data_IF_698774693691
#
_entry.id   IF_698774693691
#
_cell.length_a   1.000
_cell.length_b   1.000
_cell.length_c   1.000
_cell.angle_alpha   90.00
_cell.angle_beta   90.00
_cell.angle_gamma   90.00
#
_symmetry.space_group_name_H-M   'P 1'
#
loop_
_entity.id
_entity.type
_entity.pdbx_description
1 polymer ?
#
# COMPACT_ATOMS: atom_id res chain seq x y z
N UNK A 1 7.25 -2.76 11.10
CA UNK A 1 6.05 -1.88 12.07
C UNK A 1 4.93 -2.64 11.95
N UNK A 2 4.18 -2.66 13.27
CA UNK A 2 2.90 -3.05 13.69
C UNK A 2 1.93 -2.05 13.24
N UNK A 3 0.95 -2.36 12.79
CA UNK A 3 -0.15 -2.06 12.81
C UNK A 3 0.17 -0.22 13.94
N UNK A 4 -0.67 1.12 13.08
CA UNK A 4 -0.27 2.34 13.77
C UNK A 4 -1.91 2.34 13.58
N UNK A 5 -2.06 2.22 14.95
CA UNK A 5 -3.85 2.63 15.10
C UNK A 5 -4.40 4.46 15.39
N UNK A 6 -2.87 5.28 15.70
CA UNK A 6 -3.18 6.57 15.60
C UNK A 6 -3.24 7.15 14.28
N UNK A 7 -2.70 6.35 13.02
CA UNK A 7 -2.99 7.04 11.70
C UNK A 7 -4.19 7.27 11.34
N UNK A 8 -5.13 5.89 11.72
CA UNK A 8 -6.36 5.85 11.62
C UNK A 8 -7.41 6.65 12.52
N UNK A 9 -7.00 6.88 13.77
CA UNK A 9 -8.08 7.70 14.63
C UNK A 9 -7.53 8.96 14.24
N UNK A 10 -6.05 9.94 13.80
CA UNK A 10 -6.35 10.88 13.11
C UNK A 10 -7.09 10.83 11.93
N UNK A 11 -7.31 9.94 10.94
CA UNK A 11 -7.72 10.15 9.31
C UNK A 11 -9.48 10.37 9.77
N UNK A 12 -9.59 9.28 10.65
CA UNK A 12 -11.46 9.68 11.28
C UNK A 12 -11.90 11.00 11.85
N UNK A 13 -10.66 11.49 12.91
CA UNK A 13 -11.35 12.58 13.12
C UNK A 13 -11.02 13.70 12.34
N UNK A 14 -10.11 13.64 11.53
CA UNK A 14 -10.21 14.87 9.95
C UNK A 14 -11.31 14.36 9.13
N UNK A 15 -11.97 13.37 8.94
CA UNK A 15 -12.69 13.01 7.58
C UNK A 15 -13.99 13.51 8.11
N UNK A 16 -14.61 14.06 8.86
CA UNK A 16 -16.35 14.54 8.80
C UNK A 16 -16.07 15.93 8.59
N UNK A 17 -15.00 17.01 8.72
CA UNK A 17 -14.55 18.02 8.48
C UNK A 17 -14.20 18.06 7.16
N UNK A 18 -13.54 17.30 6.24
CA UNK A 18 -13.15 17.28 4.85
C UNK A 18 -14.19 16.57 4.06
N UNK A 19 -15.09 15.66 4.70
CA UNK A 19 -16.26 16.15 3.77
C UNK A 19 -17.40 16.69 4.12
N UNK A 20 -17.27 17.50 5.00
CA UNK A 20 -17.95 18.45 5.08
C UNK A 20 -18.08 20.09 4.34
N UNK A 21 -17.13 20.11 4.33
CA UNK A 21 -15.86 21.10 3.56
C UNK A 21 -16.10 20.80 1.62
N UNK A 22 -15.76 19.67 1.66
CA UNK A 22 -15.93 19.17 0.00
C UNK A 22 -17.85 19.08 -0.34
N UNK A 23 -18.53 19.01 0.58
CA UNK A 23 -19.85 18.84 0.13
C UNK A 23 -20.34 20.19 0.10
N UNK A 24 -20.11 20.94 0.63
CA UNK A 24 -19.98 22.49 0.34
C UNK A 24 -19.63 23.27 -0.61
N UNK A 25 -18.69 22.94 -1.39
CA UNK A 25 -17.59 23.37 -2.51
C UNK A 25 -18.21 22.95 -3.49
N UNK A 26 -18.64 21.26 -3.55
CA UNK A 26 -19.28 20.62 -5.07
C UNK A 26 -20.66 21.00 -5.02
N UNK A 27 -21.50 21.40 -4.19
CA UNK A 27 -22.69 21.71 -3.52
C UNK A 27 -23.77 20.21 -3.93
N UNK A 28 -23.47 19.20 -3.69
CA UNK A 28 -23.87 17.87 -4.21
C UNK A 28 -23.80 17.04 -3.22
N UNK A 29 -25.07 15.83 -2.92
CA UNK A 29 -24.40 14.58 -2.07
C UNK A 29 -23.05 13.59 -3.06
N UNK A 30 -21.93 13.29 -2.28
CA UNK A 30 -20.89 12.67 -2.66
C UNK A 30 -21.18 11.39 -2.20
N UNK A 31 -21.01 10.03 -3.27
CA UNK A 31 -20.49 8.88 -3.25
C UNK A 31 -19.61 8.60 -1.91
N UNK A 32 -19.51 7.38 -1.70
CA UNK A 32 -18.47 6.66 -0.66
C UNK A 32 -17.15 6.35 -1.40
N UNK A 33 -17.02 6.15 -2.89
CA UNK A 33 -15.96 6.12 -3.32
C UNK A 33 -15.32 7.61 -3.61
N UNK A 34 -16.31 8.92 -3.88
CA UNK A 34 -16.02 10.40 -3.88
C UNK A 34 -15.70 10.72 -2.27
N UNK A 35 -16.06 10.60 -1.63
CA UNK A 35 -15.24 10.93 -0.36
C UNK A 35 -14.12 10.03 -0.12
N UNK A 36 -14.02 9.08 -0.32
CA UNK A 36 -12.33 8.33 0.00
C UNK A 36 -11.41 9.09 -0.95
N UNK A 37 -11.49 8.98 -2.37
CA UNK A 37 -11.37 9.88 -3.41
C UNK A 37 -10.26 11.21 -3.21
N UNK A 38 -11.54 12.13 -2.81
CA UNK A 38 -11.62 13.80 -2.41
C UNK A 38 -10.76 13.78 -1.00
N UNK A 39 -10.97 12.64 -0.31
CA UNK A 39 -10.09 12.76 1.14
C UNK A 39 -8.48 12.42 1.22
N UNK A 40 -8.23 11.78 -0.07
CA UNK A 40 -6.87 11.54 -0.40
C UNK A 40 -6.42 12.37 -1.62
N UNK A 41 -6.83 13.46 -1.92
CA UNK A 41 -6.72 14.26 -3.06
C UNK A 41 -5.34 15.13 -2.25
N UNK A 42 -4.20 15.67 -3.63
CA UNK A 42 -3.05 16.36 -2.89
C UNK A 42 -3.27 17.68 -2.68
N UNK A 43 -3.08 18.44 -1.54
CA UNK A 43 -4.02 19.71 -1.06
C UNK A 43 -3.69 20.98 -2.46
N UNK A 44 -2.76 20.50 -3.15
CA UNK A 44 -2.55 21.62 -4.67
C UNK A 44 -3.64 21.61 -5.87
N UNK A 45 -4.87 20.26 -5.67
CA UNK A 45 -5.40 20.08 -6.89
C UNK A 45 -6.74 20.67 -6.09
N UNK A 46 -7.09 20.93 -7.90
CA UNK A 46 -8.41 21.49 -7.72
C UNK A 46 -9.53 20.55 -7.77
N UNK A 47 -10.88 20.89 -7.22
CA UNK A 47 -12.26 20.21 -7.57
C UNK A 47 -12.95 20.10 -8.33
N UNK A 48 -12.61 20.61 -9.19
CA UNK A 48 -13.33 20.67 -10.95
C UNK A 48 -12.33 19.64 -11.63
N UNK A 49 -12.81 18.29 -11.22
CA UNK A 49 -12.67 16.88 -11.92
C UNK A 49 -13.94 16.87 -13.31
N UNK A 50 -13.99 16.63 -14.46
CA UNK A 50 -14.06 15.97 -15.60
C UNK A 50 -13.90 14.26 -15.76
N UNK A 51 -15.13 13.56 -15.17
CA UNK A 51 -14.65 11.90 -15.18
C UNK A 51 -14.50 11.39 -17.55
N UNK A 52 -13.60 11.10 -16.69
CA UNK A 52 -12.43 10.19 -18.09
C UNK A 52 -11.65 11.15 -18.70
N UNK A 53 -11.60 12.16 -18.38
CA UNK A 53 -11.19 13.53 -19.13
C UNK A 53 -9.93 13.92 -17.85
N UNK A 54 -10.25 14.36 -16.57
CA UNK A 54 -9.15 14.78 -15.75
C UNK A 54 -8.57 14.04 -14.81
N UNK A 55 -6.99 14.37 -14.61
CA UNK A 55 -5.81 13.52 -13.91
C UNK A 55 -6.22 14.52 -12.50
N UNK A 56 -5.59 13.43 -11.40
CA UNK A 56 -5.69 13.88 -10.11
C UNK A 56 -4.16 13.35 -9.68
N UNK A 57 -4.06 14.01 -8.16
CA UNK A 57 -2.64 13.46 -7.70
C UNK A 57 -3.23 13.12 -6.70
N UNK A 58 -3.16 11.88 -6.01
CA UNK A 58 -3.75 11.04 -4.74
C UNK A 58 -2.57 11.03 -3.59
N UNK A 59 -2.50 11.12 -2.15
CA UNK A 59 -1.66 10.75 -1.49
C UNK A 59 -2.23 9.22 -0.56
N UNK A 60 -1.92 8.45 -0.89
CA UNK A 60 -2.50 6.95 -0.41
C UNK A 60 -2.06 6.78 1.28
N UNK A 61 -3.03 6.16 1.77
CA UNK A 61 -2.01 5.89 3.14
C UNK A 61 -0.82 4.97 3.43
N UNK A 62 -1.05 4.04 2.61
CA UNK A 62 0.23 2.60 2.22
C UNK A 62 0.31 2.14 1.27
N UNK A 63 1.92 1.92 0.88
CA UNK A 63 2.28 1.06 -0.44
C UNK A 63 2.52 -0.39 -0.18
N UNK A 64 2.20 -1.59 -0.45
CA UNK A 64 2.25 -2.52 -0.18
C UNK A 64 3.02 -3.31 -0.95
N UNK A 65 4.09 -4.06 -0.58
CA UNK A 65 5.15 -4.67 -1.92
C UNK A 65 5.46 -6.29 -1.95
N UNK A 66 4.94 -7.15 -2.90
CA UNK A 66 5.64 -8.19 -2.86
C UNK A 66 7.28 -8.68 -3.00
N UNK A 67 7.64 -9.39 -3.03
CA UNK A 67 8.86 -9.49 -3.12
C UNK A 67 9.68 -9.66 -4.32
N UNK A 68 9.16 -10.27 -5.56
CA UNK A 68 9.74 -10.21 -6.98
C UNK A 68 9.43 -8.82 -7.63
N UNK A 69 8.53 -7.70 -7.19
CA UNK A 69 8.20 -6.67 -8.23
C UNK A 69 9.16 -5.66 -7.37
N UNK A 70 8.70 -5.99 -5.68
CA UNK A 70 9.36 -5.05 -4.65
C UNK A 70 11.07 -5.21 -5.28
N UNK A 71 11.90 -5.62 -5.82
CA UNK A 71 13.08 -5.91 -5.98
C UNK A 71 13.35 -4.23 -6.92
N UNK A 72 12.17 -4.49 -7.84
CA UNK A 72 12.32 -3.08 -9.20
C UNK A 72 12.00 -1.59 -8.86
N UNK A 73 11.19 -1.98 -7.76
CA UNK A 73 10.52 -1.13 -7.27
C UNK A 73 11.16 -0.37 -5.78
N UNK A 74 12.41 -0.74 -5.17
CA UNK A 74 13.27 -0.38 -4.32
C UNK A 74 14.41 0.25 -4.82
N UNK A 75 14.66 -0.77 -5.91
CA UNK A 75 15.94 -0.52 -6.98
C UNK A 75 15.30 1.47 -7.28
N UNK A 76 14.26 1.36 -8.31
CA UNK A 76 14.08 2.85 -8.27
C UNK A 76 14.40 3.68 -7.11
N UNK A 77 13.38 3.40 -6.55
CA UNK A 77 13.64 4.29 -5.13
C UNK A 77 15.00 5.11 -4.72
N UNK A 78 16.02 3.62 -4.33
CA UNK A 78 17.49 4.22 -3.86
C UNK A 78 18.05 4.75 -5.20
N UNK A 79 17.99 4.95 -6.41
CA UNK A 79 18.17 5.67 -7.70
C UNK A 79 17.47 6.80 -7.59
N UNK A 80 15.99 7.16 -6.68
CA UNK A 80 15.65 8.73 -6.64
C UNK A 80 16.72 8.94 -5.54
N UNK A 81 17.64 8.89 -4.78
CA UNK A 81 18.17 9.33 -3.50
C UNK A 81 17.42 10.05 -2.81
N UNK A 82 15.90 9.60 -2.19
CA UNK A 82 15.71 9.70 -1.75
C UNK A 82 15.83 9.41 0.46
N UNK A 83 15.59 10.29 1.31
CA UNK A 83 16.48 9.50 2.79
C UNK A 83 15.27 8.37 3.09
N UNK A 84 14.14 8.65 3.24
CA UNK A 84 12.83 7.62 3.47
C UNK A 84 11.78 8.01 2.64
N UNK A 85 10.70 6.92 2.96
CA UNK A 85 9.54 6.68 2.28
C UNK A 85 8.52 7.83 2.65
N UNK A 86 7.49 8.17 2.03
CA UNK A 86 7.24 9.64 1.60
C UNK A 86 5.24 8.61 2.94
N UNK A 87 5.37 7.73 2.47
CA UNK A 87 4.20 6.93 2.93
C UNK A 87 4.41 6.00 3.86
N UNK A 88 3.50 5.11 4.45
CA UNK A 88 3.98 4.25 5.48
C UNK A 88 3.79 2.97 4.14
N UNK A 89 5.08 2.00 4.00
CA UNK A 89 5.08 1.10 2.95
C UNK A 89 5.48 -0.35 3.85
N UNK A 90 5.28 -1.66 3.10
CA UNK A 90 5.37 -2.58 3.41
C UNK A 90 6.12 -3.36 2.44
N UNK A 91 7.41 -4.43 2.99
CA UNK A 91 7.44 -5.86 1.81
C UNK A 91 7.02 -6.82 2.41
N UNK A 92 6.27 -7.59 1.69
CA UNK A 92 5.88 -9.26 2.20
C UNK A 92 6.86 -9.94 1.14
N UNK A 93 7.35 -11.24 1.95
CA UNK A 93 8.10 -11.80 1.20
C UNK A 93 7.28 -13.17 1.41
N UNK A 94 6.39 -13.23 0.12
CA UNK A 94 5.38 -14.60 -0.01
C UNK A 94 5.10 -15.15 -1.51
N UNK A 95 5.78 -14.50 -2.74
CA UNK A 95 5.64 -14.91 -4.23
C UNK A 95 6.70 -15.82 -4.57
N UNK A 96 7.79 -15.95 -3.74
CA UNK A 96 9.23 -16.70 -4.16
C UNK A 96 8.92 -17.92 -3.49
N UNK A 97 7.68 -18.55 -2.42
CA UNK A 97 7.83 -19.33 -1.98
C UNK A 97 6.53 -20.35 -2.96
N UNK A 98 7.16 -21.46 -3.51
CA UNK A 98 6.80 -22.13 -3.89
C UNK A 98 5.89 -23.02 -3.17
N UNK A 99 4.45 -22.90 -2.99
CA UNK A 99 3.50 -24.31 -2.37
C UNK A 99 3.48 -25.78 -2.90
N UNK A 100 3.95 -26.31 -3.30
CA UNK A 100 4.51 -27.40 -3.86
C UNK A 100 4.41 -28.76 -3.21
N UNK A 101 5.40 -29.15 -1.85
CA UNK A 101 5.65 -30.56 -1.74
C UNK A 101 4.94 -30.21 -0.32
N UNK A 102 5.70 -29.36 0.58
CA UNK A 102 4.65 -29.36 2.15
C UNK A 102 5.56 -27.86 2.32
N UNK A 103 4.87 -27.00 3.60
CA UNK A 103 4.94 -25.80 3.79
C UNK A 103 6.44 -25.56 4.44
N UNK A 104 6.92 -27.06 5.22
CA UNK A 104 8.45 -26.21 5.47
C UNK A 104 9.69 -26.52 5.07
N UNK A 105 9.40 -27.57 4.25
CA UNK A 105 10.15 -28.16 2.80
C UNK A 105 10.54 -27.10 2.04
N UNK A 106 9.39 -26.51 1.75
CA UNK A 106 9.81 -25.49 0.53
C UNK A 106 9.36 -24.07 0.87
N UNK A 107 9.36 -23.78 2.42
CA UNK A 107 10.16 -22.47 2.93
C UNK A 107 11.29 -21.99 3.16
N UNK A 108 12.09 -23.43 3.14
CA UNK A 108 13.40 -24.06 3.40
C UNK A 108 14.61 -23.54 2.33
N UNK A 109 13.55 -24.06 1.27
CA UNK A 109 13.91 -23.98 -0.16
C UNK A 109 14.24 -22.29 -0.56
N UNK A 110 13.32 -21.99 -0.54
CA UNK A 110 12.99 -20.73 -0.90
C UNK A 110 14.14 -19.84 0.02
N UNK A 111 14.22 -20.39 1.34
CA UNK A 111 15.18 -19.21 1.94
C UNK A 111 16.68 -19.05 1.66
N UNK A 112 16.85 -20.61 0.99
CA UNK A 112 18.44 -20.67 0.57
C UNK A 112 18.17 -20.23 -1.22
N UNK A 113 17.43 -20.45 -1.90
CA UNK A 113 17.36 -20.45 -3.54
C UNK A 113 17.53 -18.36 -3.33
N UNK A 114 16.37 -17.83 -2.86
CA UNK A 114 16.44 -16.77 -2.61
C UNK A 114 17.19 -16.21 -1.80
N UNK A 115 18.36 -16.33 -1.16
CA UNK A 115 18.59 -15.74 0.08
C UNK A 115 19.14 -14.19 0.22
N UNK A 116 19.74 -14.08 -1.13
CA UNK A 116 20.49 -12.76 -1.83
C UNK A 116 18.93 -11.98 -1.62
N UNK A 117 17.85 -12.04 -2.28
CA UNK A 117 16.60 -11.18 -2.67
C UNK A 117 16.29 -11.01 -1.53
N UNK A 118 16.20 -11.75 -0.38
CA UNK A 118 15.37 -11.62 0.75
C UNK A 118 16.73 -10.62 1.13
N UNK A 119 17.86 -10.85 1.54
CA UNK A 119 18.53 -10.14 2.31
C UNK A 119 18.44 -8.32 1.64
N UNK A 120 18.79 -8.49 -0.11
CA UNK A 120 18.16 -7.42 0.00
C UNK A 120 17.29 -6.26 -0.01
N UNK A 121 16.10 -6.68 0.33
CA UNK A 121 14.61 -6.25 0.35
C UNK A 121 14.73 -6.13 2.00
N UNK A 122 15.51 -7.41 2.95
CA UNK A 122 15.42 -6.63 4.53
C UNK A 122 16.48 -5.83 4.35
N UNK A 123 17.66 -5.78 4.25
CA UNK A 123 18.47 -4.77 4.36
C UNK A 123 17.94 -3.40 4.08
N UNK A 124 17.39 -2.73 2.68
CA UNK A 124 16.86 -1.66 2.13
C UNK A 124 15.23 -1.14 2.80
N UNK A 125 14.97 -2.35 3.01
CA UNK A 125 13.11 -2.03 4.07
C UNK A 125 13.83 -1.27 5.28
N UNK A 126 15.31 -1.86 5.64
CA UNK A 126 15.63 -1.79 7.28
C UNK A 126 15.97 0.08 7.39
N UNK A 127 16.69 0.05 5.87
CA UNK A 127 17.41 1.34 5.81
C UNK A 127 16.63 2.65 5.70
N UNK A 128 15.42 2.45 4.94
CA UNK A 128 14.22 3.36 4.51
C UNK A 128 13.18 3.76 5.03
N UNK A 129 13.05 2.50 6.35
CA UNK A 129 12.25 2.64 7.67
C UNK A 129 11.03 2.16 6.75
N UNK A 130 10.85 0.84 5.71
CA UNK A 130 9.78 0.25 5.32
C UNK A 130 10.08 -1.08 6.34
N UNK A 131 8.29 -1.74 6.62
CA UNK A 131 8.09 -2.87 7.30
C UNK A 131 8.95 -4.00 6.18
N UNK A 132 9.27 -5.13 6.98
CA UNK A 132 9.49 -6.11 6.62
C UNK A 132 8.68 -7.30 7.19
N UNK A 133 7.94 -7.93 5.78
CA UNK A 133 7.92 -9.50 6.40
C UNK A 133 8.13 -10.93 5.59
N UNK A 134 8.89 -11.12 6.71
CA UNK A 134 9.85 -12.21 6.54
C UNK A 134 8.96 -13.72 5.46
N UNK A 135 9.80 -14.21 4.66
CA UNK A 135 9.23 -15.13 4.06
C UNK A 135 8.63 -16.12 5.42
N UNK A 136 7.61 -17.09 5.24
CA UNK A 136 6.75 -17.49 6.05
C UNK A 136 5.97 -16.61 7.06
N UNK A 137 5.45 -15.41 6.79
CA UNK A 137 4.81 -14.91 7.68
C UNK A 137 3.67 -14.55 7.22
N UNK A 138 3.18 -15.08 5.82
CA UNK A 138 1.62 -15.27 4.88
C UNK A 138 1.93 -14.29 3.99
N UNK A 139 0.58 -14.52 3.56
CA UNK A 139 0.00 -13.95 1.85
C UNK A 139 0.08 -12.36 1.96
N UNK A 140 0.63 -11.89 1.46
CA UNK A 140 0.48 -10.29 1.23
C UNK A 140 -0.62 -9.81 1.82
N UNK A 141 -2.30 -10.37 1.27
CA UNK A 141 -3.00 -9.75 0.58
C UNK A 141 -3.83 -10.37 1.99
N UNK A 142 -3.41 -11.25 2.98
CA UNK A 142 -4.05 -11.46 3.60
C UNK A 142 -3.59 -10.45 5.41
N UNK A 143 -2.64 -10.69 5.21
CA UNK A 143 -1.23 -9.99 6.11
C UNK A 143 -1.73 -8.70 6.15
N UNK A 144 -2.21 -8.02 4.64
CA UNK A 144 -2.49 -6.50 4.73
C UNK A 144 -3.93 -6.37 5.18
N UNK A 145 -4.68 -7.31 4.63
CA UNK A 145 -6.42 -7.04 5.21
C UNK A 145 -6.77 -7.07 6.65
N UNK A 146 -5.61 -8.14 7.47
CA UNK A 146 -5.89 -8.38 8.38
C UNK A 146 -5.42 -7.01 9.45
N UNK A 147 -4.22 -6.54 9.28
CA UNK A 147 -3.33 -5.51 10.26
C UNK A 147 -3.35 -3.95 9.80
N UNK A 148 -4.13 -4.17 8.73
CA UNK A 148 -3.37 -2.46 7.45
C UNK A 148 -5.14 -2.22 7.23
N UNK A 149 -5.47 -3.02 6.88
CA UNK A 149 -7.00 -2.60 5.81
C UNK A 149 -7.68 -1.79 7.21
N UNK A 150 -8.34 -0.90 6.89
CA UNK A 150 -9.39 -0.16 7.35
C UNK A 150 -10.46 0.46 6.44
N UNK A 151 -11.73 0.59 6.75
CA UNK A 151 -13.20 1.46 5.81
C UNK A 151 -12.91 2.72 5.52
N UNK A 152 -12.49 3.34 4.48
CA UNK A 152 -12.24 4.92 3.66
C UNK A 152 -11.10 4.73 4.19
N UNK A 153 -9.74 4.10 3.67
CA UNK A 153 -8.79 4.28 3.43
C UNK A 153 -8.24 4.13 1.37
N UNK A 154 -6.59 4.34 1.68
CA UNK A 154 -6.23 4.24 0.08
C UNK A 154 -4.84 3.37 0.12
N UNK A 155 -4.78 2.94 -0.83
CA UNK A 155 -3.72 2.02 -0.65
C UNK A 155 -3.19 1.89 -2.27
N UNK A 156 -2.32 1.52 -2.22
CA UNK A 156 -1.68 1.40 -3.42
C UNK A 156 -0.55 -0.25 -3.45
N UNK A 157 -0.35 -0.77 -4.29
CA UNK A 157 0.47 -2.45 -4.11
C UNK A 157 1.35 -2.30 -5.39
N UNK A 158 2.06 -3.49 -4.91
CA UNK A 158 2.87 -3.58 -6.52
C UNK A 158 2.36 -5.29 -7.11
N UNK A 159 0.95 -5.47 -6.77
CA UNK A 159 0.48 -6.55 -6.91
C UNK A 159 -1.43 -6.67 -7.69
N UNK A 160 -1.28 -7.47 -8.50
CA UNK A 160 -2.96 -7.01 -8.94
C UNK A 160 -4.30 -7.63 -8.42
N UNK A 161 -3.94 -8.83 -6.92
CA UNK A 161 -4.37 -8.50 -5.92
C UNK A 161 -4.52 -7.66 -4.44
N UNK A 162 -3.94 -6.69 -4.51
CA UNK A 162 -3.71 -5.41 -3.57
C UNK A 162 -5.42 -5.33 -3.32
N UNK A 163 -6.21 -5.08 -4.61
CA UNK A 163 -7.81 -5.06 -4.64
C UNK A 163 -8.69 -5.99 -3.36
N UNK A 164 -7.67 -6.97 -2.61
CA UNK A 164 -8.99 -7.42 -1.34
C UNK A 164 -8.81 -6.80 -0.58
N UNK A 165 -7.92 -5.63 -0.17
CA UNK A 165 -8.15 -4.60 0.56
C UNK A 165 -9.73 -3.97 0.71
N UNK A 166 -9.81 -3.51 -0.45
CA UNK A 166 -10.85 -3.41 -1.06
C UNK A 166 -12.49 -4.02 -0.15
N UNK A 167 -11.87 -5.67 0.54
CA UNK A 167 -12.98 -5.80 1.32
C UNK A 167 -13.44 -5.43 2.43
N UNK A 168 -12.54 -4.80 3.31
CA UNK A 168 -12.86 -3.79 4.41
C UNK A 168 -13.11 -2.04 3.86
N UNK A 169 -13.27 -2.40 2.73
CA UNK A 169 -13.92 -0.63 2.13
C UNK A 169 -12.55 0.13 2.09
N UNK A 170 -11.90 -0.26 1.30
CA UNK A 170 -10.60 1.08 1.05
C UNK A 170 -10.98 0.42 -0.29
N UNK A 171 -9.89 1.92 -0.67
CA UNK A 171 -9.89 2.06 -2.41
C UNK A 171 -8.55 1.65 -2.52
N UNK A 172 -8.63 0.01 -2.47
CA UNK A 172 -6.84 -0.61 -3.37
C UNK A 172 -6.86 -0.79 -4.55
N UNK A 173 -5.43 -0.40 -4.76
CA UNK A 173 -5.25 0.03 -6.17
C UNK A 173 -3.93 -1.18 -6.18
N UNK A 174 -3.86 -2.38 -7.19
CA UNK A 174 -2.93 -3.05 -7.75
C UNK A 174 -2.24 -1.85 -9.43
N UNK A 175 -0.39 -2.22 -8.85
CA UNK A 175 0.31 -1.73 -10.30
C UNK A 175 1.25 -2.39 -10.42
N UNK A 176 1.93 -2.09 -11.66
CA UNK A 176 3.00 -2.72 -11.85
C UNK A 176 4.27 -2.63 -10.41
N UNK A 177 5.10 -3.53 -10.85
CA UNK A 177 6.30 -2.87 -9.78
C UNK A 177 7.57 -1.80 -10.49
N UNK A 178 7.36 -1.06 -11.59
CA UNK A 178 7.90 0.06 -12.47
C UNK A 178 6.55 1.09 -12.11
N UNK A 179 6.02 1.04 -11.77
CA UNK A 179 4.48 2.18 -11.93
C UNK A 179 4.87 2.90 -10.31
#
# INVERSE_FOLDING_TARGET
MTFDINIIKKYYENLPNKIGELRNLLNRPLTLTEKILYSHLNDNDSYDYIRGESYADFRPDRVGMQDATAQMALLQFMMAKKDSVAVPSTVHADHLIQAKVESQYDLNTALDINSEVYDFLSSVSNKYGIGFWKPGAGIIHQVILENYAFPGGMMIGTDSHTVNAGGLGMIAIGVGGAD
#
